data_IF_680832485602
#
_entry.id   IF_680832485602
#
_cell.length_a   1.000
_cell.length_b   1.000
_cell.length_c   1.000
_cell.angle_alpha   90.00
_cell.angle_beta   90.00
_cell.angle_gamma   90.00
#
_symmetry.space_group_name_H-M   'P 1'
#
loop_
_entity.id
_entity.type
_entity.pdbx_description
1 polymer ?
#
# COMPACT_ATOMS: atom_id res chain seq x y z
N UNK A 1 -34.93 10.70 -10.15
CA UNK A 1 -34.17 10.66 -9.94
C UNK A 1 -33.11 11.81 -9.38
N UNK A 2 -33.67 12.81 -8.68
CA UNK A 2 -32.68 14.10 -8.17
C UNK A 2 -31.63 14.15 -7.97
N UNK A 3 -30.98 14.68 -8.75
CA UNK A 3 -29.34 14.88 -9.05
C UNK A 3 -28.88 15.83 -7.28
N UNK A 4 -28.12 15.19 -6.56
CA UNK A 4 -27.58 15.78 -5.36
C UNK A 4 -27.07 17.08 -5.71
N UNK A 5 -27.11 18.54 -5.65
CA UNK A 5 -26.79 19.49 -6.20
C UNK A 5 -26.02 20.02 -5.49
N UNK A 6 -25.79 19.24 -3.96
CA UNK A 6 -24.45 19.91 -3.08
C UNK A 6 -23.27 19.69 -3.51
N UNK A 7 -22.01 20.41 -3.20
CA UNK A 7 -20.98 20.55 -3.81
C UNK A 7 -20.33 19.30 -2.95
N UNK A 8 -19.03 18.63 -3.92
CA UNK A 8 -18.24 17.53 -3.28
C UNK A 8 -17.55 18.05 -2.12
N UNK A 9 -18.18 16.91 -1.28
CA UNK A 9 -17.46 17.34 0.48
C UNK A 9 -18.46 17.80 1.23
N UNK A 10 -19.52 18.40 0.59
CA UNK A 10 -20.89 18.28 1.76
C UNK A 10 -21.39 17.03 1.79
N UNK A 11 -21.30 16.97 3.77
CA UNK A 11 -22.20 16.07 4.72
C UNK A 11 -23.48 15.95 4.19
N UNK A 12 -24.11 14.82 4.00
CA UNK A 12 -25.88 14.54 4.23
C UNK A 12 -26.31 15.47 5.01
N UNK A 13 -27.56 15.58 4.92
CA UNK A 13 -28.29 16.50 6.01
C UNK A 13 -28.38 16.15 7.77
N UNK A 14 -27.73 14.82 7.52
CA UNK A 14 -28.49 13.65 8.56
C UNK A 14 -27.30 13.16 9.56
N UNK A 15 -25.82 13.32 8.97
CA UNK A 15 -24.68 12.56 9.51
C UNK A 15 -24.04 13.79 10.63
N UNK A 16 -23.91 13.56 11.73
CA UNK A 16 -23.45 13.78 13.01
C UNK A 16 -21.47 14.21 12.40
N UNK A 17 -21.26 15.52 13.25
CA UNK A 17 -20.31 15.61 13.39
C UNK A 17 -18.67 14.33 13.68
N UNK A 18 -19.38 13.93 15.03
CA UNK A 18 -18.60 12.73 15.04
C UNK A 18 -18.38 11.65 14.28
N UNK A 19 -19.14 11.29 13.21
CA UNK A 19 -19.16 10.54 12.01
C UNK A 19 -18.14 11.14 11.11
N UNK A 20 -18.71 12.64 10.73
CA UNK A 20 -17.78 12.97 9.94
C UNK A 20 -16.24 13.02 10.17
N UNK A 21 -15.82 13.20 11.81
CA UNK A 21 -14.61 12.63 12.07
C UNK A 21 -14.37 11.55 12.21
N UNK A 22 -15.12 10.49 12.31
CA UNK A 22 -14.48 8.87 12.35
C UNK A 22 -14.49 8.27 10.73
N UNK A 23 -15.25 9.00 9.64
CA UNK A 23 -15.08 8.63 8.46
C UNK A 23 -13.59 9.44 7.95
N UNK A 24 -13.46 10.54 8.01
CA UNK A 24 -12.13 11.42 8.35
C UNK A 24 -11.02 10.00 8.61
N UNK A 25 -10.87 9.66 10.27
CA UNK A 25 -9.62 8.98 10.59
C UNK A 25 -9.79 7.42 10.14
N UNK A 26 -11.36 7.20 9.47
CA UNK A 26 -10.67 5.57 8.37
C UNK A 26 -10.06 5.89 7.32
N UNK A 27 -10.01 6.91 6.56
CA UNK A 27 -9.93 7.38 5.17
C UNK A 27 -8.57 7.61 5.73
N UNK A 28 -7.87 8.47 6.35
CA UNK A 28 -6.19 9.02 6.81
C UNK A 28 -6.00 7.56 6.90
N UNK A 29 -6.28 6.28 7.58
CA UNK A 29 -5.73 5.21 8.11
C UNK A 29 -5.61 4.23 6.76
N UNK A 30 -6.55 4.04 5.98
CA UNK A 30 -6.61 3.81 4.35
C UNK A 30 -5.34 4.41 3.73
N UNK A 31 -5.41 5.91 3.18
CA UNK A 31 -4.20 6.12 2.95
C UNK A 31 -2.37 6.03 3.65
N UNK A 32 -2.98 5.68 4.70
CA UNK A 32 -1.59 5.35 5.81
C UNK A 32 -0.86 3.57 4.83
N UNK A 33 -2.13 3.14 4.90
CA UNK A 33 -2.14 1.72 4.31
C UNK A 33 -1.21 1.77 3.12
N UNK A 34 -2.03 2.10 2.19
CA UNK A 34 -1.79 2.72 0.78
C UNK A 34 -0.05 3.42 0.25
N UNK A 35 0.21 3.91 1.69
CA UNK A 35 1.60 3.94 1.85
C UNK A 35 2.89 2.80 1.96
N UNK A 36 2.24 2.18 3.20
CA UNK A 36 2.26 0.97 3.30
C UNK A 36 2.53 0.36 2.31
N UNK A 37 1.30 -0.51 1.45
CA UNK A 37 1.40 -0.93 0.07
C UNK A 37 3.03 -0.31 -0.96
N UNK A 38 2.85 1.08 -0.76
CA UNK A 38 3.63 1.80 -2.09
C UNK A 38 5.00 0.87 -1.23
N UNK A 39 5.83 1.01 0.09
CA UNK A 39 6.62 0.34 0.37
C UNK A 39 7.17 -0.99 -0.03
N UNK A 40 6.49 -1.75 0.05
CA UNK A 40 6.38 -3.02 -0.56
C UNK A 40 6.77 -3.61 -1.92
N UNK A 41 5.95 -2.60 -2.99
CA UNK A 41 6.25 -2.58 -4.55
C UNK A 41 7.94 -1.85 -4.45
N UNK A 42 8.41 -0.89 -3.71
CA UNK A 42 9.65 -0.41 -3.91
C UNK A 42 10.85 -1.44 -3.26
N UNK A 43 10.29 -2.17 -1.84
CA UNK A 43 10.82 -3.31 -1.50
C UNK A 43 11.24 -4.66 -2.51
N UNK A 44 10.11 -4.90 -3.05
CA UNK A 44 10.10 -6.04 -4.48
C UNK A 44 11.04 -5.63 -5.35
N UNK A 45 10.64 -4.63 -6.21
CA UNK A 45 12.11 -3.79 -7.03
C UNK A 45 13.50 -3.66 -6.81
N UNK A 46 13.22 -2.85 -5.46
CA UNK A 46 14.85 -3.05 -5.26
C UNK A 46 15.57 -4.53 -4.44
N UNK A 47 15.52 -5.21 -3.90
CA UNK A 47 15.43 -6.48 -3.38
C UNK A 47 15.91 -7.19 -5.25
N UNK A 48 15.00 -7.54 -6.10
CA UNK A 48 14.98 -7.98 -7.11
C UNK A 48 16.15 -7.39 -8.00
N UNK A 49 15.96 -5.90 -8.02
CA UNK A 49 17.25 -5.54 -8.69
C UNK A 49 18.62 -5.91 -8.10
N UNK A 50 18.95 -6.44 -6.69
CA UNK A 50 19.72 -6.65 -6.08
C UNK A 50 19.96 -7.93 -6.24
N UNK A 51 19.07 -8.73 -6.39
CA UNK A 51 19.32 -9.73 -6.68
C UNK A 51 20.00 -10.65 -8.09
N UNK A 52 19.53 -9.76 -9.34
CA UNK A 52 20.35 -9.53 -10.50
C UNK A 52 21.50 -9.01 -10.63
N UNK A 53 22.08 -8.21 -9.73
CA UNK A 53 23.37 -7.86 -9.89
C UNK A 53 24.31 -9.15 -9.46
N UNK A 54 23.89 -10.17 -7.97
CA UNK A 54 24.54 -10.99 -8.02
C UNK A 54 25.22 -12.10 -9.26
N UNK A 55 24.77 -12.03 -10.46
CA UNK A 55 25.28 -12.66 -11.65
C UNK A 55 26.59 -11.93 -11.88
N UNK A 56 26.60 -11.03 -12.13
CA UNK A 56 27.73 -10.14 -12.11
C UNK A 56 28.75 -10.39 -10.89
N UNK A 57 28.36 -10.56 -9.56
CA UNK A 57 29.24 -10.74 -8.61
C UNK A 57 30.11 -12.53 -8.29
N UNK A 58 29.16 -13.29 -9.03
CA UNK A 58 29.74 -14.39 -9.59
C UNK A 58 30.57 -14.63 -10.46
N UNK A 59 30.21 -14.13 -11.16
CA UNK A 59 31.53 -13.89 -13.00
C UNK A 59 32.85 -13.01 -12.33
N UNK A 60 32.44 -12.11 -12.05
CA UNK A 60 33.90 -11.32 -11.13
C UNK A 60 34.61 -12.05 -10.48
N UNK A 61 34.03 -13.34 -9.42
CA UNK A 61 34.57 -13.81 -8.19
C UNK A 61 35.01 -15.21 -9.26
N UNK A 62 34.93 -16.01 -10.32
CA UNK A 62 35.29 -16.91 -10.99
C UNK A 62 36.19 -15.98 -11.43
N UNK A 63 36.27 -14.92 -12.33
CA UNK A 63 37.63 -14.45 -13.13
C UNK A 63 38.48 -13.75 -12.03
N UNK A 64 38.31 -13.76 -10.54
CA UNK A 64 39.49 -13.68 -9.90
C UNK A 64 39.95 -14.66 -8.92
N UNK A 65 39.38 -16.24 -9.50
CA UNK A 65 40.18 -16.75 -9.18
C UNK A 65 39.62 -17.41 -7.80
N UNK A 66 38.24 -17.37 -7.30
CA UNK A 66 37.77 -17.58 -6.62
C UNK A 66 36.53 -18.85 -6.87
N UNK A 67 36.28 -19.73 -7.66
CA UNK A 67 35.48 -20.18 -7.61
C UNK A 67 34.13 -20.62 -6.39
N UNK A 68 34.83 -21.41 -5.47
CA UNK A 68 34.32 -21.70 -4.27
C UNK A 68 32.91 -20.75 -3.70
N UNK A 69 33.75 -19.75 -3.85
CA UNK A 69 32.88 -18.30 -3.53
C UNK A 69 32.06 -17.89 -4.26
N UNK A 70 32.33 -17.82 -5.73
CA UNK A 70 31.11 -18.38 -6.41
C UNK A 70 29.70 -18.60 -6.69
N UNK A 71 30.25 -20.27 -6.27
CA UNK A 71 29.41 -21.38 -6.06
C UNK A 71 28.62 -20.64 -4.84
N UNK A 72 29.29 -20.76 -3.79
CA UNK A 72 28.55 -20.33 -2.10
C UNK A 72 27.46 -18.88 -2.46
N UNK A 73 27.77 -18.04 -2.97
CA UNK A 73 26.88 -16.80 -3.76
C UNK A 73 25.88 -17.42 -5.02
N UNK A 74 25.82 -18.03 -5.42
CA UNK A 74 24.96 -18.42 -6.64
C UNK A 74 24.03 -19.85 -5.98
N UNK A 75 24.60 -20.44 -4.95
CA UNK A 75 24.07 -21.74 -4.36
C UNK A 75 23.03 -21.28 -3.20
N UNK A 76 23.46 -20.43 -2.24
CA UNK A 76 22.87 -19.75 -1.19
C UNK A 76 22.39 -19.00 -1.18
N UNK A 77 22.44 -18.04 -2.30
CA UNK A 77 21.81 -16.33 -2.15
C UNK A 77 21.05 -16.21 -3.44
N UNK A 78 21.25 -16.44 -4.41
CA UNK A 78 20.65 -16.17 -5.71
C UNK A 78 19.64 -16.74 -5.58
N UNK A 79 18.07 -15.94 -5.60
CA UNK A 79 17.21 -16.36 -5.64
C UNK A 79 16.78 -16.72 -4.15
N UNK A 80 17.26 -16.62 -3.12
CA UNK A 80 16.96 -16.84 -1.87
C UNK A 80 15.65 -16.31 -1.51
N UNK A 81 14.42 -17.08 -1.09
CA UNK A 81 13.41 -16.79 -0.34
C UNK A 81 13.76 -15.17 0.69
N UNK A 82 12.91 -14.44 0.91
CA UNK A 82 13.82 -12.94 1.92
C UNK A 82 12.72 -13.36 3.15
N UNK A 83 11.64 -13.87 3.13
CA UNK A 83 10.79 -15.19 4.45
C UNK A 83 10.82 -16.47 4.18
N UNK A 84 10.49 -17.63 5.12
CA UNK A 84 9.64 -18.49 4.81
C UNK A 84 9.27 -18.88 3.70
N UNK A 85 9.44 -19.91 2.53
CA UNK A 85 8.67 -20.21 1.02
C UNK A 85 8.14 -18.48 0.59
N UNK A 86 8.54 -17.67 0.60
CA UNK A 86 8.52 -16.54 -0.18
C UNK A 86 9.55 -15.64 -0.81
N UNK A 87 9.35 -15.33 -1.67
CA UNK A 87 9.75 -14.38 -2.02
C UNK A 87 9.46 -12.81 -2.40
N UNK A 88 9.78 -12.18 -2.75
CA UNK A 88 9.09 -10.54 -2.15
C UNK A 88 8.02 -9.93 -3.19
N UNK A 89 7.80 -10.67 -4.25
CA UNK A 89 6.62 -10.75 -4.94
C UNK A 89 5.66 -11.24 -4.53
N UNK A 90 5.34 -12.40 -3.63
CA UNK A 90 4.51 -12.83 -2.86
C UNK A 90 3.77 -12.32 -1.76
N UNK A 91 4.92 -11.96 -1.20
CA UNK A 91 4.90 -11.48 0.30
C UNK A 91 3.71 -9.68 -0.05
N UNK A 92 3.97 -8.98 -1.57
CA UNK A 92 3.90 -7.86 -2.09
C UNK A 92 1.61 -8.40 -2.51
N UNK A 93 1.58 -9.64 -3.12
CA UNK A 93 0.60 -10.42 -3.47
C UNK A 93 -0.55 -10.70 -2.29
N UNK A 94 0.42 -11.44 -1.49
CA UNK A 94 -0.57 -11.72 -0.28
C UNK A 94 -1.16 -10.67 0.33
N UNK A 95 -0.38 -9.42 0.63
CA UNK A 95 -0.73 -7.81 1.26
C UNK A 95 -1.70 -7.08 0.72
N UNK A 96 -2.04 -7.49 -0.70
CA UNK A 96 -2.76 -6.63 -1.91
C UNK A 96 -4.28 -7.55 -1.49
N UNK A 97 -4.24 -9.14 -1.78
CA UNK A 97 -4.97 -9.85 -1.53
C UNK A 97 -5.64 -9.61 -0.36
N UNK A 98 -4.87 -10.39 0.55
CA UNK A 98 -5.82 -10.36 1.56
C UNK A 98 -5.92 -8.60 2.34
N UNK A 99 -4.84 -8.15 3.64
CA UNK A 99 -5.49 -7.05 4.35
C UNK A 99 -5.48 -5.99 3.73
N UNK A 100 -5.08 -5.61 2.55
CA UNK A 100 -5.32 -4.18 1.81
C UNK A 100 -6.65 -4.54 1.17
N UNK A 101 -7.24 -5.70 -0.10
CA UNK A 101 -8.27 -5.75 -0.56
C UNK A 101 -9.42 -5.70 0.67
N UNK A 102 -9.47 -6.70 1.91
CA UNK A 102 -10.24 -6.00 3.00
C UNK A 102 -10.52 -4.81 3.59
N UNK A 103 -9.79 -4.27 3.62
CA UNK A 103 -9.15 -2.97 4.50
C UNK A 103 -10.17 -1.95 3.51
N UNK A 104 -9.61 -1.63 1.81
CA UNK A 104 -10.47 -0.74 0.99
C UNK A 104 -11.95 -1.52 0.99
N UNK A 105 -12.30 -2.40 0.85
CA UNK A 105 -13.58 -3.01 0.60
C UNK A 105 -14.51 -2.56 2.23
N UNK A 106 -14.06 -2.85 3.43
CA UNK A 106 -14.67 -2.34 4.54
C UNK A 106 -14.59 -1.22 4.66
N UNK A 107 -13.85 0.46 3.84
CA UNK A 107 -13.95 1.76 4.17
C UNK A 107 -15.39 2.27 3.35
N UNK A 108 -15.08 1.37 1.84
CA UNK A 108 -15.86 1.55 1.05
C UNK A 108 -17.43 1.50 1.70
N UNK A 109 -17.50 -0.05 2.44
CA UNK A 109 -18.66 -0.24 2.80
C UNK A 109 -19.48 0.52 3.93
N UNK A 110 -18.27 1.30 4.71
CA UNK A 110 -18.82 2.02 5.76
C UNK A 110 -18.86 3.40 5.22
N UNK A 111 -18.23 3.68 4.11
CA UNK A 111 -18.63 5.09 3.81
C UNK A 111 -20.25 5.41 2.59
N UNK A 112 -19.95 4.22 2.36
CA UNK A 112 -21.53 4.45 1.26
C UNK A 112 -22.72 3.79 2.36
N UNK A 113 -22.81 3.66 2.95
CA UNK A 113 -23.31 3.74 4.29
C UNK A 113 -23.66 4.53 5.40
N UNK A 114 -22.89 5.38 5.51
CA UNK A 114 -23.34 6.75 6.37
C UNK A 114 -22.59 7.98 5.87
N UNK A 115 -22.57 8.02 4.12
CA UNK A 115 -21.76 9.42 3.56
C UNK A 115 -22.57 9.10 2.27
N UNK A 116 -23.19 7.73 1.99
CA UNK A 116 -23.83 7.90 0.20
C UNK A 116 -22.41 7.83 -0.56
N UNK A 117 -21.45 6.93 -0.13
CA UNK A 117 -20.45 7.31 -0.94
C UNK A 117 -19.69 8.67 -0.95
N UNK A 118 -19.89 9.60 -0.35
CA UNK A 118 -19.27 11.06 -0.73
C UNK A 118 -17.92 10.91 0.39
N UNK A 119 -16.80 11.34 -0.39
CA UNK A 119 -15.36 11.24 0.21
C UNK A 119 -15.40 12.55 0.69
N UNK A 120 -13.84 12.82 1.38
CA UNK A 120 -13.60 13.96 1.63
C UNK A 120 -14.13 14.60 2.70
N UNK A 121 -15.04 14.12 3.45
CA UNK A 121 -16.50 14.95 4.37
C UNK A 121 -15.33 15.80 5.41
N UNK A 122 -14.25 15.32 5.81
CA UNK A 122 -13.69 16.13 7.45
C UNK A 122 -12.91 16.91 6.70
N UNK A 123 -12.13 16.67 5.50
CA UNK A 123 -11.06 17.47 5.25
C UNK A 123 -11.97 19.06 4.20
N UNK A 124 -13.40 18.96 3.86
CA UNK A 124 -13.93 19.40 3.41
C UNK A 124 -14.73 20.70 4.25
N UNK A 125 -15.16 20.07 5.29
CA UNK A 125 -15.39 20.58 7.05
C UNK A 125 -14.19 21.88 7.18
N UNK A 126 -12.84 21.10 7.45
CA UNK A 126 -12.03 21.90 7.81
C UNK A 126 -11.72 22.69 6.64
N UNK A 127 -11.68 22.86 5.51
CA UNK A 127 -11.35 23.99 4.28
C UNK A 127 -12.51 25.08 4.34
N UNK A 128 -13.52 24.49 5.19
CA UNK A 128 -14.84 25.64 5.41
C UNK A 128 -15.02 26.22 6.05
N UNK A 129 -14.71 25.38 7.30
CA UNK A 129 -13.98 26.23 8.89
C UNK A 129 -12.47 27.65 8.68
N UNK A 130 -11.43 27.32 8.34
CA UNK A 130 -10.73 27.74 7.86
C UNK A 130 -10.98 29.26 6.86
N UNK A 131 -11.58 29.28 5.87
CA UNK A 131 -12.10 30.10 4.73
C UNK A 131 -13.19 30.90 5.34
N UNK A 132 -13.64 30.85 6.93
CA UNK A 132 -14.65 32.00 7.34
C UNK A 132 -14.62 32.97 8.46
#
# INVERSE_FOLDING_TARGET
MTIDERPAGSPPPDIDDTTVEALGRLSEALETTERARGHLYSFHQLTGHADLQLDRVVELLRAAGHPDLADVVADELIGRDVLPDRWTFQIMEEYDDGYYRFFTGLEKRIRDQLAGGRRHLYEARMKRERQS
#
